data_IF_728026868708
#
_entry.id   IF_728026868708
#
_cell.length_a   1.000
_cell.length_b   1.000
_cell.length_c   1.000
_cell.angle_alpha   90.00
_cell.angle_beta   90.00
_cell.angle_gamma   90.00
#
_symmetry.space_group_name_H-M   'P 1'
#
loop_
_entity.id
_entity.type
_entity.pdbx_description
1 polymer ?
#
# COMPACT_ATOMS: atom_id res chain seq x y z
N UNK A 1 10.26 -9.67 -5.00
CA UNK A 1 9.49 -8.55 -5.00
C UNK A 1 8.62 -8.48 -3.79
N UNK A 2 7.88 -8.05 -2.47
CA UNK A 2 7.60 -7.52 -1.78
C UNK A 2 6.05 -7.74 -1.68
N UNK A 3 5.65 -8.66 -0.69
CA UNK A 3 3.92 -9.00 -1.10
C UNK A 3 3.18 -8.71 0.37
N UNK A 4 1.94 -8.03 0.44
CA UNK A 4 1.12 -7.28 1.65
C UNK A 4 -0.03 -7.84 1.41
N UNK A 5 -0.56 -8.49 2.99
CA UNK A 5 -2.07 -8.49 2.57
C UNK A 5 -2.27 -7.15 3.49
N UNK A 6 -3.37 -6.08 3.04
CA UNK A 6 -3.86 -5.07 2.95
C UNK A 6 -5.45 -5.63 3.91
N UNK A 7 -5.34 -4.86 4.75
CA UNK A 7 -6.72 -5.46 5.97
C UNK A 7 -7.75 -4.13 5.78
N UNK A 8 -8.17 -3.33 5.28
CA UNK A 8 -8.84 -2.18 5.38
C UNK A 8 -10.44 -2.88 6.74
N UNK A 9 -10.45 -2.03 7.39
CA UNK A 9 -11.69 -2.48 8.86
C UNK A 9 -12.80 -2.84 8.14
N UNK A 10 -13.48 -4.04 8.44
CA UNK A 10 -15.26 -4.04 8.20
C UNK A 10 -16.26 -3.80 9.08
N UNK A 11 -15.88 -2.67 9.98
CA UNK A 11 -16.28 -2.53 11.14
C UNK A 11 -17.39 -1.32 10.70
N UNK A 12 -18.43 -1.79 9.78
CA UNK A 12 -19.84 -0.74 9.78
C UNK A 12 -20.24 -0.07 10.40
N UNK A 13 -20.32 -0.77 11.55
CA UNK A 13 -21.02 -0.14 12.93
C UNK A 13 -20.47 0.96 13.91
N UNK A 14 -19.10 1.46 13.40
CA UNK A 14 -18.24 2.18 13.90
C UNK A 14 -18.75 3.44 13.13
N UNK A 15 -19.64 4.62 13.12
CA UNK A 15 -20.15 5.58 12.55
C UNK A 15 -19.50 6.71 13.13
N UNK A 16 -18.61 7.78 11.46
CA UNK A 16 -17.96 8.64 11.80
C UNK A 16 -19.06 9.76 12.22
N UNK A 17 -18.65 10.48 13.24
CA UNK A 17 -19.71 11.61 13.54
C UNK A 17 -19.97 12.79 12.54
N UNK A 18 -19.10 12.60 11.17
CA UNK A 18 -19.76 13.79 10.30
C UNK A 18 -20.27 12.73 9.33
N UNK A 19 -20.84 11.32 9.36
CA UNK A 19 -21.19 10.69 8.62
C UNK A 19 -20.10 9.68 7.56
N UNK A 20 -21.33 8.83 7.31
CA UNK A 20 -20.11 7.69 6.73
C UNK A 20 -19.78 6.54 7.88
N UNK A 21 -18.84 5.92 7.40
CA UNK A 21 -18.43 4.71 8.62
C UNK A 21 -17.22 4.66 8.70
N UNK A 22 -16.37 3.53 9.13
CA UNK A 22 -15.03 3.09 9.46
C UNK A 22 -14.70 2.50 7.96
N UNK A 23 -15.66 1.55 8.04
CA UNK A 23 -14.99 0.19 6.63
C UNK A 23 -15.67 0.97 5.61
N UNK A 24 -16.31 2.18 5.32
CA UNK A 24 -15.89 2.75 4.01
C UNK A 24 -15.10 3.67 3.93
N UNK A 25 -14.67 4.12 4.65
CA UNK A 25 -13.86 5.24 4.83
C UNK A 25 -12.11 3.94 4.58
N UNK A 26 -11.76 3.53 5.38
CA UNK A 26 -11.23 2.54 4.99
C UNK A 26 -10.86 1.41 3.64
N UNK A 27 -11.38 1.46 3.40
CA UNK A 27 -11.62 0.35 2.16
C UNK A 27 -11.18 1.51 1.11
N UNK A 28 -12.58 3.15 0.86
CA UNK A 28 -11.96 3.98 -0.11
C UNK A 28 -10.04 4.21 0.41
N UNK A 29 -9.69 4.79 1.45
CA UNK A 29 -7.85 4.52 1.94
C UNK A 29 -6.99 3.46 1.15
N UNK A 30 -7.41 2.38 1.36
CA UNK A 30 -7.16 1.24 0.54
C UNK A 30 -7.12 1.43 -0.88
N UNK A 31 -8.27 1.34 -1.50
CA UNK A 31 -8.56 1.87 -3.14
C UNK A 31 -7.41 3.49 -3.65
N UNK A 32 -7.33 3.63 -3.01
CA UNK A 32 -6.09 5.04 -3.09
C UNK A 32 -5.05 4.58 -2.91
N UNK A 33 -4.31 3.38 -2.02
CA UNK A 33 -2.93 3.11 -2.07
C UNK A 33 -2.92 2.08 -2.79
N UNK A 34 -3.62 1.32 -3.89
CA UNK A 34 -3.69 0.41 -5.09
C UNK A 34 -2.53 0.76 -5.75
N UNK A 35 -2.69 1.81 -6.65
CA UNK A 35 -1.91 2.42 -7.72
C UNK A 35 -0.96 2.90 -6.80
N UNK A 36 -0.68 3.12 -6.02
CA UNK A 36 1.14 3.56 -5.60
C UNK A 36 1.48 2.04 -5.59
N UNK A 37 1.00 1.30 -4.71
CA UNK A 37 1.72 -0.11 -4.40
C UNK A 37 1.84 -0.52 -5.79
N UNK A 38 1.27 -0.81 -6.82
CA UNK A 38 1.40 -1.41 -8.19
C UNK A 38 2.07 -0.57 -8.43
N UNK A 39 2.50 0.94 -8.66
CA UNK A 39 3.44 1.46 -9.26
C UNK A 39 5.05 1.29 -8.41
N UNK A 40 4.80 1.29 -7.52
CA UNK A 40 6.29 0.65 -6.27
C UNK A 40 6.63 -0.57 -6.43
N UNK A 41 6.01 -1.45 -6.94
CA UNK A 41 6.15 -2.48 -7.11
C UNK A 41 6.17 -3.68 -6.07
N UNK A 42 5.20 -2.87 -5.34
CA UNK A 42 4.85 -4.09 -4.21
C UNK A 42 3.55 -5.04 -4.11
N UNK A 43 3.28 -6.40 -4.37
CA UNK A 43 2.02 -7.18 -4.59
C UNK A 43 1.26 -7.11 -3.45
N UNK A 44 -0.03 -7.30 -3.51
CA UNK A 44 -1.11 -6.84 -2.05
C UNK A 44 -2.60 -7.99 -2.80
N UNK A 45 -2.83 -8.48 -1.49
CA UNK A 45 -4.53 -8.88 -2.01
C UNK A 45 -4.93 -8.37 -0.30
N UNK A 46 -6.43 -8.08 -0.82
CA UNK A 46 -7.06 -7.32 -0.13
C UNK A 46 -8.12 -8.40 0.81
N UNK A 47 -8.06 -8.13 2.33
CA UNK A 47 -9.62 -9.29 2.80
C UNK A 47 -11.08 -9.05 2.22
N UNK A 48 -11.55 -10.21 2.43
CA UNK A 48 -13.03 -10.36 1.88
C UNK A 48 -13.73 -9.50 2.76
N UNK A 49 -14.26 -8.15 2.61
CA UNK A 49 -15.14 -7.44 3.29
C UNK A 49 -16.21 -7.94 3.79
N UNK A 50 -16.94 -8.90 3.49
CA UNK A 50 -17.69 -9.88 3.66
C UNK A 50 -17.53 -10.63 5.21
N UNK A 51 -15.92 -10.59 5.45
CA UNK A 51 -16.00 -11.37 6.60
C UNK A 51 -14.98 -11.07 7.56
N UNK A 52 -15.45 -11.58 8.91
CA UNK A 52 -14.85 -10.47 10.17
C UNK A 52 -13.57 -10.61 10.13
N UNK A 53 -12.86 -9.60 11.32
CA UNK A 53 -11.68 -9.44 11.65
C UNK A 53 -10.65 -11.35 11.82
N UNK A 54 -11.28 -11.86 12.77
CA UNK A 54 -11.18 -13.74 12.56
C UNK A 54 -10.84 -14.31 11.43
N UNK A 55 -11.72 -13.77 10.03
CA UNK A 55 -11.56 -14.16 8.56
C UNK A 55 -10.47 -13.49 8.08
N UNK A 56 -10.00 -12.22 8.44
CA UNK A 56 -8.89 -11.35 7.55
C UNK A 56 -7.53 -12.36 8.32
N UNK A 57 -7.48 -12.37 9.49
CA UNK A 57 -6.34 -12.97 10.09
C UNK A 57 -6.12 -14.36 9.52
N UNK A 58 -6.96 -15.31 9.25
CA UNK A 58 -7.10 -16.69 8.58
C UNK A 58 -6.13 -16.59 7.12
N UNK A 59 -6.96 -15.45 6.64
CA UNK A 59 -6.59 -15.32 5.45
C UNK A 59 -5.31 -14.81 5.56
N UNK A 60 -4.90 -13.93 5.53
CA UNK A 60 -3.76 -13.70 5.99
C UNK A 60 -2.45 -14.89 6.37
N UNK A 61 -2.97 -15.48 7.06
CA UNK A 61 -1.96 -16.64 7.71
C UNK A 61 -2.07 -17.75 6.93
N UNK A 62 -2.87 -17.81 6.02
CA UNK A 62 -3.02 -18.54 4.67
C UNK A 62 -2.10 -18.44 3.47
N UNK A 63 -1.82 -17.27 3.50
CA UNK A 63 -1.16 -16.89 2.60
C UNK A 63 0.34 -16.19 3.04
N UNK A 64 1.63 -16.52 1.75
CA UNK A 64 3.47 -15.92 2.46
C UNK A 64 3.13 -14.28 2.01
N UNK A 65 2.77 -13.60 2.88
CA UNK A 65 3.01 -12.34 3.20
C UNK A 65 4.10 -11.36 3.90
N UNK A 66 4.60 -10.38 3.33
CA UNK A 66 5.50 -10.33 4.22
C UNK A 66 5.60 -8.86 4.98
N UNK A 67 4.09 -8.35 4.92
CA UNK A 67 3.63 -7.58 5.43
C UNK A 67 1.87 -7.61 5.90
N UNK A 68 1.32 -7.98 7.09
CA UNK A 68 -0.35 -7.65 7.34
C UNK A 68 -0.03 -6.01 7.57
N UNK A 69 -0.89 -5.16 6.43
CA UNK A 69 -0.96 -4.08 7.27
C UNK A 69 -2.76 -3.93 7.46
N UNK A 70 -3.18 -3.89 8.67
CA UNK A 70 -4.40 -3.28 9.21
C UNK A 70 -5.00 -1.94 9.07
N UNK A 71 -6.13 -1.37 8.83
CA UNK A 71 -6.32 0.49 8.45
C UNK A 71 -7.42 0.47 8.68
N UNK A 72 -7.76 1.04 10.12
CA UNK A 72 -8.51 1.42 11.12
C UNK A 72 -8.89 2.74 12.05
N UNK A 73 -9.47 3.46 12.32
CA UNK A 73 -9.91 4.47 12.96
C UNK A 73 -10.38 4.73 14.53
N UNK A 74 -9.72 5.29 15.24
CA UNK A 74 -9.86 4.91 16.76
C UNK A 74 -11.08 5.59 17.22
N UNK A 75 -11.55 4.82 18.28
CA UNK A 75 -12.45 5.49 19.24
C UNK A 75 -12.64 5.82 20.65
N UNK A 76 -12.85 6.96 20.86
CA UNK A 76 -12.57 7.68 22.65
C UNK A 76 -13.10 6.83 23.13
N UNK A 77 -13.13 6.38 24.60
CA UNK A 77 -14.39 5.87 25.58
C UNK A 77 -15.04 7.03 25.83
N UNK A 78 -16.30 6.67 26.25
CA UNK A 78 -17.77 7.32 26.29
C UNK A 78 -17.43 8.48 26.98
N UNK A 79 -16.89 9.05 27.77
CA UNK A 79 -16.48 9.90 28.71
C UNK A 79 -15.35 10.85 28.06
N UNK A 80 -14.78 10.58 27.24
CA UNK A 80 -13.94 11.37 26.05
C UNK A 80 -14.28 11.84 24.61
N UNK A 81 -15.59 11.12 24.39
CA UNK A 81 -15.85 11.07 23.37
C UNK A 81 -16.12 12.25 22.19
N UNK A 82 -15.24 12.55 21.20
CA UNK A 82 -15.18 14.18 20.84
C UNK A 82 -13.99 14.66 21.14
N UNK A 83 -13.02 13.80 22.30
CA UNK A 83 -12.12 14.74 22.74
C UNK A 83 -10.47 14.50 22.55
N UNK A 84 -10.39 12.99 22.29
CA UNK A 84 -9.10 12.40 22.32
C UNK A 84 -9.20 12.99 20.48
N UNK A 85 -7.89 12.98 20.01
CA UNK A 85 -7.07 13.46 18.50
C UNK A 85 -5.60 12.51 18.85
N UNK A 86 -5.55 12.30 17.40
CA UNK A 86 -4.18 11.22 17.43
C UNK A 86 -4.26 10.19 16.44
N UNK A 87 -2.96 9.99 16.31
CA UNK A 87 -2.93 8.66 15.31
C UNK A 87 -1.97 7.70 15.88
N UNK A 88 -2.50 6.20 15.82
CA UNK A 88 -1.79 5.48 16.80
C UNK A 88 -1.04 4.11 15.51
N UNK A 89 0.03 3.97 15.27
CA UNK A 89 0.14 3.02 15.15
C UNK A 89 0.71 1.62 15.86
N UNK A 90 -0.09 0.52 15.91
CA UNK A 90 0.00 -0.48 16.96
C UNK A 90 0.88 -1.71 16.10
N UNK A 91 2.03 -2.34 17.38
CA UNK A 91 2.60 -3.58 17.02
C UNK A 91 2.92 -4.30 17.88
N UNK A 92 3.19 -5.85 17.41
CA UNK A 92 3.64 -6.32 18.73
C UNK A 92 4.59 -6.13 18.84
N UNK A 93 5.05 -5.96 20.51
CA UNK A 93 6.18 -5.87 21.37
C UNK A 93 7.40 -6.94 21.10
N UNK A 94 6.73 -8.68 20.93
CA UNK A 94 7.59 -9.53 20.33
C UNK A 94 8.31 -9.44 19.21
N UNK A 95 8.45 -8.50 18.18
CA UNK A 95 8.37 -8.35 17.38
C UNK A 95 8.92 -6.91 16.65
N UNK A 96 10.98 -7.19 16.41
CA UNK A 96 11.00 -5.97 16.42
C UNK A 96 11.06 -5.90 15.09
N UNK A 97 10.61 -6.63 13.90
CA UNK A 97 9.96 -6.21 12.16
C UNK A 97 9.03 -5.08 12.35
N UNK A 98 7.91 -5.73 13.34
CA UNK A 98 6.56 -4.85 13.73
C UNK A 98 6.67 -3.71 13.78
N UNK A 99 7.70 -3.75 15.41
CA UNK A 99 7.95 -2.06 15.73
C UNK A 99 8.95 -1.25 14.79
N UNK A 100 9.57 -1.57 13.85
CA UNK A 100 10.69 -1.06 13.04
C UNK A 100 9.66 -0.39 11.86
N UNK A 101 8.52 -1.30 11.56
CA UNK A 101 7.46 -0.90 10.54
C UNK A 101 6.86 0.34 11.11
N UNK A 102 6.40 0.04 12.26
CA UNK A 102 5.08 1.21 13.19
C UNK A 102 6.10 2.36 13.24
N UNK A 103 7.51 2.14 13.77
CA UNK A 103 8.18 3.66 13.82
C UNK A 103 8.49 4.20 12.51
N UNK A 104 8.97 3.60 11.42
CA UNK A 104 8.32 4.38 10.11
C UNK A 104 7.14 5.04 9.55
N UNK A 105 6.21 4.06 9.66
CA UNK A 105 4.59 4.66 9.33
C UNK A 105 4.69 6.32 10.31
N UNK A 106 4.52 5.95 11.69
CA UNK A 106 4.54 6.76 12.44
C UNK A 106 5.20 8.35 12.23
N UNK A 107 6.78 8.13 12.38
CA UNK A 107 7.29 9.35 11.79
C UNK A 107 6.92 10.34 10.43
N UNK A 108 6.51 9.24 9.09
CA UNK A 108 6.32 9.41 7.81
C UNK A 108 5.25 10.13 8.40
N UNK A 109 3.77 10.15 8.69
CA UNK A 109 2.35 10.32 8.92
C UNK A 109 2.61 11.39 9.64
N UNK A 110 3.73 11.85 10.78
CA UNK A 110 3.66 13.26 11.31
C UNK A 110 3.88 14.49 10.09
N UNK A 111 4.63 14.15 9.17
CA UNK A 111 4.77 15.13 8.30
C UNK A 111 3.03 15.84 7.72
N UNK A 112 2.10 14.70 7.51
CA UNK A 112 0.96 15.29 6.95
C UNK A 112 -0.40 15.40 8.57
N UNK A 113 -0.10 15.03 9.21
CA UNK A 113 -1.00 14.95 10.01
C UNK A 113 -0.58 16.39 10.99
N UNK A 114 -1.98 17.46 11.20
CA UNK A 114 -2.12 18.61 11.84
C UNK A 114 -1.19 18.47 13.02
N UNK A 115 -1.73 17.20 13.75
CA UNK A 115 -1.06 17.35 15.23
C UNK A 115 0.30 16.46 15.85
N UNK A 116 1.66 16.56 14.86
CA UNK A 116 2.57 15.57 15.23
C UNK A 116 2.72 14.82 15.87
N UNK A 117 2.69 15.61 17.39
CA UNK A 117 3.16 14.85 18.56
C UNK A 117 2.08 14.04 19.31
N UNK A 118 1.18 14.33 18.66
CA UNK A 118 -0.21 12.94 18.99
C UNK A 118 -0.22 11.93 17.82
N UNK A 119 1.12 11.58 17.19
CA UNK A 119 0.90 10.37 16.32
C UNK A 119 2.65 9.25 16.98
N UNK A 120 2.06 8.03 16.79
CA UNK A 120 3.37 7.49 17.59
C UNK A 120 2.73 6.16 17.41
N UNK A 121 4.19 5.03 17.58
CA UNK A 121 4.25 3.65 17.65
C UNK A 121 4.01 3.51 19.06
N UNK A 122 2.72 2.31 18.91
CA UNK A 122 2.46 1.62 20.46
C UNK A 122 2.34 0.03 20.25
N UNK A 123 2.93 -0.63 21.40
CA UNK A 123 3.19 -1.77 21.05
C UNK A 123 1.94 -2.09 22.01
N UNK A 124 1.18 -3.26 21.61
CA UNK A 124 0.10 -4.08 22.22
C UNK A 124 0.19 -5.24 21.73
N UNK A 125 -0.37 -6.17 22.78
CA UNK A 125 -0.68 -7.40 23.05
C UNK A 125 -2.03 -8.32 22.87
N UNK A 126 -3.09 -7.43 22.88
CA UNK A 126 -4.52 -7.61 22.70
C UNK A 126 -5.09 -7.06 21.12
N UNK A 127 -4.45 -6.63 20.26
CA UNK A 127 -5.30 -6.81 18.69
C UNK A 127 -4.67 -8.00 18.28
N UNK A 128 -5.67 -8.39 17.79
CA UNK A 128 -5.45 -9.81 16.96
C UNK A 128 -4.93 -9.72 15.76
N UNK A 129 -5.08 -8.69 15.29
CA UNK A 129 -4.49 -8.34 13.73
C UNK A 129 -2.78 -8.67 13.77
N UNK A 130 -2.41 -8.06 14.67
CA UNK A 130 -1.22 -7.38 14.99
C UNK A 130 -0.93 -8.29 15.76
N UNK A 131 -1.35 -9.47 16.70
CA UNK A 131 -1.02 -10.59 17.31
C UNK A 131 -0.79 -12.03 16.67
N UNK A 132 -1.69 -11.72 16.34
CA UNK A 132 -2.46 -13.41 15.74
C UNK A 132 -2.01 -13.91 14.44
N UNK A 133 -1.31 -12.88 13.45
CA UNK A 133 -0.98 -12.83 12.24
C UNK A 133 0.77 -13.61 12.10
N UNK A 134 0.96 -14.66 11.64
CA UNK A 134 2.40 -14.74 10.62
C UNK A 134 3.55 -13.86 10.09
N UNK A 135 2.87 -12.66 8.96
CA UNK A 135 3.20 -11.56 8.79
C UNK A 135 3.84 -10.59 10.05
N UNK A 136 4.93 -9.69 9.48
CA UNK A 136 4.85 -8.85 10.28
C UNK A 136 3.69 -7.85 10.40
N UNK A 137 3.31 -7.14 11.03
CA UNK A 137 1.88 -6.85 11.49
C UNK A 137 2.15 -5.68 12.12
N UNK A 138 1.19 -4.59 11.76
CA UNK A 138 0.74 -3.01 12.10
C UNK A 138 -0.67 -3.14 11.93
N UNK A 139 -1.31 -2.22 13.02
CA UNK A 139 -2.43 -1.59 12.90
C UNK A 139 -2.48 -0.12 13.02
N UNK A 140 -3.09 0.25 11.96
CA UNK A 140 -2.82 2.02 11.92
C UNK A 140 -4.06 2.17 12.38
N UNK A 141 -4.50 3.16 13.40
CA UNK A 141 -5.50 4.34 13.71
C UNK A 141 -5.53 5.60 13.30
N UNK A 142 -5.95 5.60 12.65
CA UNK A 142 -5.21 6.91 11.53
C UNK A 142 -6.33 7.94 11.85
N UNK A 143 -6.55 8.04 13.52
CA UNK A 143 -7.51 9.47 13.87
C UNK A 143 -8.88 8.66 14.70
N UNK A 144 -9.38 9.59 15.44
CA UNK A 144 -10.34 9.24 16.14
C UNK A 144 -11.89 9.80 15.40
N UNK A 145 -12.95 8.37 15.25
CA UNK A 145 -13.80 8.73 14.24
C UNK A 145 -15.11 9.22 15.00
N UNK A 146 -14.47 9.46 16.12
CA UNK A 146 -15.80 10.58 16.87
C UNK A 146 -15.13 11.82 17.14
N UNK A 147 -14.29 11.85 16.61
CA UNK A 147 -13.59 13.39 16.59
C UNK A 147 -13.82 14.01 15.51
N UNK A 148 -14.40 14.93 15.02
CA UNK A 148 -14.82 15.97 13.94
C UNK A 148 -13.78 16.58 13.58
N UNK A 149 -12.96 17.30 14.05
CA UNK A 149 -11.07 17.30 12.80
C UNK A 149 -10.41 16.27 12.85
N UNK A 150 -10.24 15.17 12.86
CA UNK A 150 -9.65 13.94 12.85
C UNK A 150 -10.48 12.92 11.75
N UNK A 151 -11.85 13.36 11.76
CA UNK A 151 -12.62 12.45 11.16
C UNK A 151 -12.54 13.81 9.46
N UNK A 152 -12.52 14.93 9.34
CA UNK A 152 -12.30 15.87 8.54
C UNK A 152 -10.66 15.95 7.77
N UNK A 153 -10.19 15.63 8.68
CA UNK A 153 -8.74 15.54 8.32
C UNK A 153 -8.47 13.87 7.56
N UNK A 154 -9.08 13.09 7.68
CA UNK A 154 -8.94 11.86 7.03
C UNK A 154 -10.13 11.80 5.96
N UNK A 155 -10.83 12.24 5.55
CA UNK A 155 -11.73 12.52 4.81
C UNK A 155 -11.08 13.14 3.69
N UNK A 156 -10.76 14.65 3.92
CA UNK A 156 -9.86 15.38 3.13
C UNK A 156 -8.49 15.43 2.36
N UNK A 157 -7.85 14.08 3.45
CA UNK A 157 -6.50 13.82 2.91
C UNK A 157 -6.33 12.23 2.75
N UNK A 158 -7.47 11.48 1.98
CA UNK A 158 -7.16 10.00 1.62
C UNK A 158 -6.21 9.56 1.03
N UNK A 159 -6.18 10.56 -0.56
CA UNK A 159 -4.85 10.38 -1.31
C UNK A 159 -3.40 11.00 -0.63
N UNK A 160 -3.03 11.52 0.49
CA UNK A 160 -2.30 11.76 0.75
C UNK A 160 -1.32 10.83 2.05
N UNK A 161 -2.41 10.26 2.47
CA UNK A 161 -2.38 9.30 3.49
C UNK A 161 -2.09 8.07 2.76
N UNK A 162 -3.07 7.73 1.98
CA UNK A 162 -2.54 6.55 0.88
C UNK A 162 -0.93 6.68 0.31
N UNK A 163 -0.28 7.66 -0.56
CA UNK A 163 1.11 7.87 -0.57
C UNK A 163 2.04 8.01 0.51
N UNK A 164 1.62 8.27 1.59
CA UNK A 164 2.40 8.23 2.87
C UNK A 164 2.54 6.44 3.37
N UNK A 165 1.47 6.17 3.36
CA UNK A 165 1.64 5.06 3.71
C UNK A 165 2.45 3.64 2.96
N UNK A 166 2.18 3.87 1.61
CA UNK A 166 2.80 3.32 0.77
C UNK A 166 4.53 3.87 0.51
N UNK A 167 4.34 4.84 0.83
CA UNK A 167 6.09 5.45 1.02
C UNK A 167 6.60 4.70 2.30
N UNK A 168 5.63 4.42 3.32
CA UNK A 168 6.55 3.69 4.52
C UNK A 168 6.97 2.40 4.68
N UNK A 169 6.00 2.02 3.47
CA UNK A 169 5.83 0.42 3.38
C UNK A 169 7.36 0.08 2.38
N UNK A 170 7.60 1.49 1.23
CA UNK A 170 9.20 1.60 0.75
C UNK A 170 10.43 1.63 1.38
N UNK A 171 10.14 2.63 2.30
CA UNK A 171 10.96 2.61 2.95
C UNK A 171 11.34 1.49 4.45
N UNK A 172 10.63 0.79 4.45
CA UNK A 172 10.80 -0.39 5.20
C UNK A 172 11.42 -1.65 4.62
N UNK A 173 10.76 -1.89 3.26
CA UNK A 173 11.36 -2.88 2.50
C UNK A 173 12.79 -2.35 1.64
N UNK A 174 13.30 -0.96 1.74
CA UNK A 174 14.63 -0.38 0.99
C UNK A 174 14.15 -0.49 -0.84
N UNK A 175 13.01 0.04 -1.21
CA UNK A 175 12.57 0.10 -2.68
C UNK A 175 11.88 1.14 -2.57
N UNK A 176 12.16 1.75 -3.71
CA UNK A 176 11.77 3.28 -4.67
C UNK A 176 10.48 3.20 -3.94
N UNK A 177 9.89 4.25 -3.82
CA UNK A 177 8.58 4.84 -4.20
C UNK A 177 8.85 5.31 -5.69
N UNK A 178 7.32 4.81 -6.20
CA UNK A 178 6.87 5.54 -7.48
C UNK A 178 5.21 6.10 -7.16
N UNK A 179 5.14 7.60 -7.78
CA UNK A 179 4.27 7.90 -7.51
C UNK A 179 3.19 7.13 -8.52
N UNK A 180 2.07 6.91 -8.25
CA UNK A 180 0.97 6.73 -8.92
C UNK A 180 0.83 7.49 -9.84
N UNK A 181 0.48 6.72 -11.46
CA UNK A 181 0.43 6.97 -12.83
C UNK A 181 -0.07 6.17 -13.69
N UNK A 182 -0.62 6.32 -15.01
CA UNK A 182 -1.15 5.61 -15.84
C UNK A 182 -0.19 4.41 -15.86
N UNK A 183 -1.30 3.53 -16.46
CA UNK A 183 -0.32 1.88 -16.54
C UNK A 183 -0.11 2.02 -17.93
N UNK A 184 0.54 1.56 -18.47
CA UNK A 184 1.14 1.34 -20.27
C UNK A 184 1.30 0.02 -20.54
N UNK A 185 1.54 -0.69 -21.48
CA UNK A 185 1.76 -1.51 -22.17
C UNK A 185 3.17 -1.19 -22.93
N UNK A 186 3.99 -2.06 -22.95
CA UNK A 186 5.53 -2.05 -23.43
C UNK A 186 5.76 -3.44 -24.43
N UNK A 187 6.39 -3.49 -25.17
CA UNK A 187 7.12 -4.53 -26.17
C UNK A 187 8.61 -4.55 -25.91
N UNK A 188 9.01 -5.77 -25.37
CA UNK A 188 11.13 -6.00 -25.25
C UNK A 188 11.17 -6.05 -26.53
N UNK A 189 12.66 -4.80 -26.81
CA UNK A 189 12.89 -4.59 -28.24
C UNK A 189 14.81 -4.85 -27.63
N UNK A 190 15.01 -6.31 -27.39
CA UNK A 190 16.66 -6.70 -26.41
C UNK A 190 17.29 -7.18 -27.49
N UNK A 191 17.49 -6.97 -29.10
CA UNK A 191 17.80 -7.57 -30.05
C UNK A 191 17.77 -9.25 -30.18
N UNK A 192 17.09 -9.85 -30.16
CA UNK A 192 16.77 -11.60 -29.81
C UNK A 192 17.61 -12.12 -28.70
N UNK A 193 17.60 -11.18 -26.93
CA UNK A 193 17.67 -11.78 -26.13
C UNK A 193 16.63 -11.54 -25.30
N UNK A 194 16.32 -11.89 -24.17
CA UNK A 194 15.40 -12.21 -23.11
C UNK A 194 15.99 -10.80 -22.38
N UNK A 195 15.28 -10.09 -21.58
CA UNK A 195 15.07 -8.94 -20.85
C UNK A 195 14.91 -9.36 -19.45
N UNK A 196 15.85 -9.52 -18.64
CA UNK A 196 15.54 -9.87 -17.29
C UNK A 196 14.29 -8.79 -16.02
N UNK A 197 13.79 -10.10 -15.74
CA UNK A 197 13.22 -8.85 -14.01
C UNK A 197 13.76 -9.08 -12.99
N UNK A 198 14.08 -7.89 -12.17
CA UNK A 198 14.95 -7.99 -11.26
C UNK A 198 13.87 -7.57 -10.00
N UNK A 199 14.81 -7.91 -8.92
CA UNK A 199 14.22 -7.59 -7.17
C UNK A 199 14.24 -6.24 -6.50
N UNK A 200 15.15 -5.73 -7.78
CA UNK A 200 15.90 -4.17 -7.29
C UNK A 200 15.69 -3.62 -8.66
N UNK A 201 15.66 -2.18 -8.80
CA UNK A 201 16.15 -1.60 -9.91
C UNK A 201 17.87 -1.22 -10.03
N UNK A 202 18.51 -2.32 -10.39
CA UNK A 202 20.05 -2.31 -10.93
C UNK A 202 20.71 -3.67 -11.77
N UNK A 203 21.44 -3.43 -11.90
CA UNK A 203 22.22 -4.43 -12.68
C UNK A 203 23.05 -5.31 -11.50
N UNK A 204 22.93 -5.11 -10.29
CA UNK A 204 23.10 -6.33 -9.64
C UNK A 204 21.98 -6.61 -9.01
N UNK A 205 20.68 -6.11 -8.98
CA UNK A 205 19.35 -7.19 -8.68
C UNK A 205 19.58 -8.61 -8.67
N UNK A 206 18.87 -8.90 -7.88
CA UNK A 206 18.76 -10.19 -8.31
C UNK A 206 17.46 -10.73 -9.30
N UNK A 207 17.94 -11.45 -10.58
CA UNK A 207 17.18 -11.59 -11.52
C UNK A 207 15.89 -12.89 -10.96
N UNK A 208 14.67 -12.76 -10.93
CA UNK A 208 13.56 -12.84 -10.69
C UNK A 208 12.22 -13.75 -11.82
N UNK A 209 12.83 -13.30 -13.07
CA UNK A 209 11.97 -13.39 -14.59
C UNK A 209 12.58 -13.07 -15.27
N UNK A 210 12.08 -13.49 -16.42
CA UNK A 210 12.50 -12.96 -17.58
C UNK A 210 11.27 -12.88 -18.72
N UNK A 211 11.68 -11.60 -19.93
CA UNK A 211 11.01 -11.02 -21.01
C UNK A 211 11.35 -11.72 -22.51
N UNK A 212 10.76 -12.88 -23.18
CA UNK A 212 11.01 -13.04 -24.44
C UNK A 212 11.39 -11.51 -25.39
N UNK A 213 11.98 -11.73 -26.32
CA UNK A 213 12.61 -10.45 -27.24
C UNK A 213 11.26 -10.41 -27.90
N UNK A 214 10.48 -9.16 -28.27
CA UNK A 214 8.98 -9.14 -28.84
C UNK A 214 7.94 -9.15 -28.37
N UNK A 215 7.94 -9.81 -26.94
CA UNK A 215 6.72 -10.22 -25.77
C UNK A 215 6.48 -8.73 -25.35
N UNK A 216 5.15 -8.84 -25.08
CA UNK A 216 4.40 -7.53 -24.48
C UNK A 216 4.45 -7.76 -22.99
N UNK A 217 4.44 -6.71 -22.68
CA UNK A 217 4.51 -6.48 -20.72
C UNK A 217 3.53 -5.26 -20.51
N UNK A 218 3.37 -5.22 -19.03
CA UNK A 218 2.67 -3.45 -18.65
C UNK A 218 3.39 -3.34 -17.75
N UNK A 219 3.80 -1.89 -17.83
CA UNK A 219 4.47 -1.32 -17.12
C UNK A 219 3.77 -0.62 -16.04
N UNK A 220 3.73 -0.14 -14.51
CA UNK A 220 3.07 -0.07 -13.05
C UNK A 220 3.73 1.34 -13.21
N UNK A 221 4.95 1.85 -13.48
CA UNK A 221 5.73 2.77 -12.67
C UNK A 221 7.28 3.30 -13.80
N UNK A 222 7.26 4.05 -13.65
CA UNK A 222 8.74 4.29 -14.27
C UNK A 222 9.45 5.12 -13.10
N UNK A 223 10.56 4.00 -12.32
CA UNK A 223 11.48 4.04 -11.27
C UNK A 223 12.39 5.28 -11.34
N UNK A 224 12.41 5.74 -12.70
CA UNK A 224 13.51 6.31 -13.07
C UNK A 224 14.78 5.65 -13.27
N UNK A 225 15.98 6.91 -13.61
CA UNK A 225 17.38 6.34 -13.84
C UNK A 225 17.67 4.85 -14.95
N UNK A 226 16.22 4.69 -15.48
CA UNK A 226 16.86 3.70 -16.54
C UNK A 226 16.41 2.28 -16.20
N UNK A 227 14.99 2.67 -15.21
CA UNK A 227 14.33 1.17 -14.83
C UNK A 227 12.49 1.52 -14.61
N UNK A 228 12.29 0.60 -15.40
CA UNK A 228 10.71 0.69 -14.91
C UNK A 228 10.21 -0.65 -13.99
N UNK A 229 8.74 -0.42 -13.11
CA UNK A 229 8.35 -1.69 -12.49
C UNK A 229 7.69 -2.24 -13.65
N UNK A 230 7.68 -3.57 -13.88
CA UNK A 230 6.95 -4.10 -15.03
C UNK A 230 6.67 -5.54 -14.48
N UNK A 231 5.40 -5.96 -15.10
CA UNK A 231 4.72 -6.80 -14.98
C UNK A 231 4.55 -7.68 -16.21
N UNK A 232 4.82 -8.82 -15.72
CA UNK A 232 4.44 -9.99 -17.29
C UNK A 232 4.76 -11.71 -16.20
N UNK A 233 3.68 -12.46 -16.96
CA UNK A 233 3.74 -13.96 -16.87
C UNK A 233 3.80 -13.91 -15.16
N UNK A 234 2.63 -13.41 -14.28
CA UNK A 234 2.56 -13.58 -13.03
C UNK A 234 3.55 -12.62 -11.87
N UNK A 235 5.10 -12.16 -12.81
CA UNK A 235 5.86 -11.96 -12.56
C UNK A 235 6.00 -10.29 -12.25
N UNK A 236 5.63 -9.58 -11.18
CA UNK A 236 6.23 -8.20 -11.20
C UNK A 236 7.58 -8.11 -10.52
N UNK A 237 8.49 -7.46 -10.77
CA UNK A 237 9.54 -6.52 -10.43
C UNK A 237 10.30 -5.14 -11.50
N UNK A 238 11.65 -5.07 -11.62
CA UNK A 238 12.30 -4.49 -12.32
C UNK A 238 13.07 -4.49 -13.33
N UNK A 239 12.47 -3.34 -14.37
CA UNK A 239 13.58 -4.01 -15.37
C UNK A 239 14.40 -2.67 -16.95
N UNK A 240 15.24 -2.74 -16.79
CA UNK A 240 15.73 -1.84 -17.59
C UNK A 240 15.04 -1.29 -19.34
N UNK A 241 14.34 0.14 -19.13
CA UNK A 241 13.50 0.64 -20.04
C UNK A 241 14.29 0.99 -20.80
N UNK A 242 16.11 1.15 -21.10
CA UNK A 242 16.84 1.03 -22.40
C UNK A 242 16.09 0.07 -23.30
N UNK A 243 15.40 -1.30 -22.94
CA UNK A 243 15.05 -2.57 -23.36
C UNK A 243 13.31 -2.48 -23.88
N UNK A 244 12.93 -1.62 -23.91
CA UNK A 244 11.24 -2.01 -23.74
C UNK A 244 11.16 -0.62 -24.67
N UNK A 245 9.87 -0.86 -25.38
CA UNK A 245 9.41 0.48 -26.43
C UNK A 245 8.16 0.66 -25.72
N UNK A 246 7.81 1.95 -25.25
CA UNK A 246 6.37 1.95 -24.73
C UNK A 246 5.31 2.09 -25.88
N UNK A 247 4.25 1.10 -25.42
CA UNK A 247 3.11 1.48 -26.38
C UNK A 247 2.10 2.43 -25.66
N UNK A 248 1.99 3.98 -26.94
CA UNK A 248 1.29 5.05 -26.17
C UNK A 248 0.07 4.59 -26.94
N UNK A 249 -1.23 4.33 -26.31
CA UNK A 249 -2.20 4.60 -26.74
C UNK A 249 -2.30 6.00 -27.54
N UNK A 250 -2.55 6.04 -28.85
CA UNK A 250 -2.69 7.11 -29.48
C UNK A 250 -4.49 7.02 -29.79
N UNK A 251 -5.27 7.31 -29.08
CA UNK A 251 -6.68 7.62 -29.24
C UNK A 251 -6.41 8.14 -30.57
N UNK A 252 -7.60 7.43 -31.47
CA UNK A 252 -7.96 7.44 -32.72
C UNK A 252 -8.23 8.60 -32.61
N UNK A 253 -7.94 9.68 -33.41
CA UNK A 253 -8.56 11.08 -33.60
C UNK A 253 -9.62 10.87 -34.46
N UNK A 254 -10.55 11.88 -34.21
CA UNK A 254 -12.13 11.97 -34.43
C UNK A 254 -12.35 12.37 -35.84
N UNK A 255 -11.70 12.29 -36.41
CA UNK A 255 -11.70 12.73 -38.28
C UNK A 255 -11.30 11.89 -38.86
N UNK A 256 -11.84 10.37 -38.47
CA UNK A 256 -12.12 9.66 -39.70
C UNK A 256 -13.52 9.11 -39.78
N UNK A 257 -14.70 9.89 -39.41
CA UNK A 257 -15.97 9.75 -40.28
C UNK A 257 -15.96 10.82 -41.61
N UNK A 258 -15.97 10.38 -42.28
CA UNK A 258 -16.46 10.62 -43.41
C UNK A 258 -17.08 9.43 -44.09
#
# INVERSE_FOLDING_TARGET
MPKIFLSPSTQEWNQYVTGGNEEEYMNLLADRMEPYLRSSGITYVRNDPSRNVVGAISDSNAGNFDVHLALHSNAAPERLAGKLRGIDIYFSPSSYDSERLATIIANNIKSIYPLPDKTRAVPTTSLGEVTQTRAVAVLCELGYHDNVEDVTWLKNNLEAIAANLVQSLCDYFGIPFVKAGPVFNGIVAAGGSNLNIRDYPSTGGQIIGSIPDGARLTIYGDVGNGWYVVHYNGVTGYASSQFIVCLLYTSPSPRDTR
#
